data_IF_274184754972
#
_entry.id   IF_274184754972
#
_cell.length_a   1.000
_cell.length_b   1.000
_cell.length_c   1.000
_cell.angle_alpha   90.00
_cell.angle_beta   90.00
_cell.angle_gamma   90.00
#
_symmetry.space_group_name_H-M   'P 1'
#
loop_
_entity.id
_entity.type
_entity.pdbx_description
1 polymer ?
#
# COMPACT_ATOMS: atom_id res chain seq x y z
N UNK A 1 9.16 -12.52 10.50
CA UNK A 1 9.10 -11.06 11.01
C UNK A 1 7.36 -11.06 10.40
N UNK A 2 6.94 -10.13 11.25
CA UNK A 2 5.13 -10.18 10.29
C UNK A 2 5.69 -8.93 9.71
N UNK A 3 4.94 -9.00 8.39
CA UNK A 3 4.36 -7.57 7.57
C UNK A 3 4.28 -6.09 7.92
N UNK A 4 3.41 -6.77 8.90
CA UNK A 4 2.24 -5.94 9.96
C UNK A 4 3.06 -4.77 10.52
N UNK A 5 4.01 -5.18 11.12
CA UNK A 5 5.24 -4.22 12.04
C UNK A 5 5.67 -3.46 11.22
N UNK A 6 6.46 -3.50 9.98
CA UNK A 6 7.00 -2.92 9.23
C UNK A 6 6.52 -1.22 8.60
N UNK A 7 7.52 -0.70 8.15
CA UNK A 7 7.18 0.69 7.24
C UNK A 7 6.58 0.35 6.41
N UNK A 8 5.24 1.66 6.00
CA UNK A 8 4.78 1.35 4.98
C UNK A 8 5.47 1.23 3.59
N UNK A 9 6.44 1.57 3.52
CA UNK A 9 7.61 1.50 2.68
C UNK A 9 8.07 0.06 2.18
N UNK A 10 8.03 -0.32 3.29
CA UNK A 10 8.12 -2.09 3.35
C UNK A 10 7.06 -3.01 2.85
N UNK A 11 6.00 -2.64 3.02
CA UNK A 11 4.64 -2.98 2.62
C UNK A 11 4.69 -2.78 0.79
N UNK A 12 5.25 -1.75 0.46
CA UNK A 12 4.85 -1.45 -0.87
C UNK A 12 6.09 -1.99 -1.16
N UNK A 13 7.16 -2.70 -1.01
CA UNK A 13 8.01 -3.37 -1.04
C UNK A 13 7.80 -4.46 -1.94
N UNK A 14 7.26 -4.64 -1.09
CA UNK A 14 6.31 -6.43 -1.18
C UNK A 14 5.71 -6.65 -2.22
N UNK A 15 4.46 -5.56 -2.34
CA UNK A 15 4.11 -5.21 -3.86
C UNK A 15 4.54 -5.52 -4.65
N UNK A 16 5.91 -4.79 -4.79
CA UNK A 16 6.85 -4.97 -6.14
C UNK A 16 7.61 -6.28 -6.06
N UNK A 17 7.65 -6.72 -4.97
CA UNK A 17 8.34 -8.15 -5.42
C UNK A 17 7.24 -9.10 -5.73
N UNK A 18 5.47 -9.16 -5.42
CA UNK A 18 4.88 -10.15 -5.88
C UNK A 18 4.23 -9.73 -7.21
N UNK A 19 4.97 -8.77 -8.29
CA UNK A 19 5.00 -8.20 -9.24
C UNK A 19 3.52 -7.20 -9.34
N UNK A 20 3.35 -6.87 -8.37
CA UNK A 20 1.70 -6.23 -8.30
C UNK A 20 2.31 -4.38 -8.25
N UNK A 21 2.36 -3.51 -9.39
CA UNK A 21 3.14 -2.40 -9.57
C UNK A 21 1.67 -1.38 -9.29
N UNK A 22 1.86 -0.52 -9.06
CA UNK A 22 0.94 1.02 -8.92
C UNK A 22 1.60 1.63 -10.08
N UNK A 23 0.58 1.81 -11.33
CA UNK A 23 1.04 3.22 -12.25
C UNK A 23 0.38 4.38 -11.88
N UNK A 24 -0.21 4.06 -11.19
CA UNK A 24 -1.13 5.59 -10.71
C UNK A 24 -1.27 6.13 -9.32
N UNK A 25 -0.61 7.30 -9.02
CA UNK A 25 -0.75 7.58 -7.46
C UNK A 25 -2.37 7.33 -6.83
N UNK A 26 -3.25 7.11 -7.74
CA UNK A 26 -4.93 7.35 -7.41
C UNK A 26 -5.06 6.04 -6.85
N UNK A 27 -4.11 4.98 -7.58
CA UNK A 27 -4.24 3.00 -7.10
C UNK A 27 -3.75 3.17 -5.64
N UNK A 28 -2.71 4.22 -5.49
CA UNK A 28 -2.08 3.89 -4.04
C UNK A 28 -2.72 4.62 -2.90
N UNK A 29 -3.96 5.54 -3.37
CA UNK A 29 -4.96 5.96 -2.31
C UNK A 29 -5.81 5.41 -2.06
N UNK A 30 -6.40 4.37 -3.24
CA UNK A 30 -7.21 3.62 -3.09
C UNK A 30 -6.79 2.16 -2.24
N UNK A 31 -6.03 1.97 -2.53
CA UNK A 31 -5.00 0.65 -1.50
C UNK A 31 -5.03 0.78 -0.13
N UNK A 32 -4.52 2.35 0.00
CA UNK A 32 -4.25 3.01 1.58
C UNK A 32 -4.92 2.23 2.85
N UNK A 33 -6.52 2.54 2.07
CA UNK A 33 -7.16 2.54 3.34
C UNK A 33 -7.89 1.18 3.27
N UNK A 34 -8.08 0.26 2.88
CA UNK A 34 -7.72 -1.03 2.70
C UNK A 34 -6.17 -1.72 3.72
N UNK A 35 -5.24 -1.22 3.15
CA UNK A 35 -4.14 -1.75 4.35
C UNK A 35 -4.12 -0.77 5.78
N UNK A 36 -4.80 -0.16 6.43
CA UNK A 36 -4.73 0.53 7.36
C UNK A 36 -5.89 -0.39 8.38
N UNK A 37 -7.33 -0.89 7.44
CA UNK A 37 -7.89 -1.28 7.84
C UNK A 37 -7.31 -2.70 8.67
N UNK A 38 -6.99 -3.67 7.47
CA UNK A 38 -5.78 -4.72 7.64
C UNK A 38 -4.96 -4.83 9.05
N UNK A 39 -4.44 -3.73 9.01
CA UNK A 39 -3.68 -3.17 10.17
C UNK A 39 -4.10 -2.87 11.51
N UNK A 40 -5.49 -2.67 11.81
CA UNK A 40 -6.11 -2.37 12.45
C UNK A 40 -7.00 -3.29 13.43
N UNK A 41 -7.48 -4.19 12.29
CA UNK A 41 -8.32 -5.64 12.83
C UNK A 41 -7.51 -6.64 12.42
N UNK A 42 -6.12 -6.49 12.13
CA UNK A 42 -5.41 -8.13 12.41
C UNK A 42 -5.29 -8.18 14.01
N UNK A 43 -4.89 -9.48 14.01
CA UNK A 43 -4.33 -10.23 15.52
C UNK A 43 -2.94 -10.14 15.52
N UNK A 44 -2.14 -9.78 16.45
CA UNK A 44 -0.73 -10.42 15.83
C UNK A 44 -0.42 -10.71 17.76
N UNK A 45 0.84 -11.33 17.38
CA UNK A 45 1.38 -12.24 18.24
C UNK A 45 1.88 -10.94 19.38
N UNK A 46 2.42 -9.95 18.85
CA UNK A 46 2.83 -8.77 19.72
C UNK A 46 2.21 -8.17 20.54
N UNK A 47 1.18 -8.27 19.90
CA UNK A 47 -0.49 -7.43 20.88
C UNK A 47 -0.99 -8.55 21.91
N UNK A 48 -0.28 -9.50 21.50
CA UNK A 48 -0.79 -10.81 22.79
C UNK A 48 -2.39 -10.88 22.36
N UNK A 49 -2.33 -10.98 21.03
CA UNK A 49 -3.28 -11.79 20.24
C UNK A 49 -4.55 -10.88 20.12
N UNK A 50 -4.43 -9.82 20.47
CA UNK A 50 -5.64 -8.23 20.74
C UNK A 50 -5.17 -8.03 19.26
N UNK A 51 -6.28 -7.36 18.18
CA UNK A 51 -6.40 -6.25 17.57
C UNK A 51 -6.06 -4.89 17.56
N UNK A 52 -5.01 -3.97 17.02
CA UNK A 52 -4.66 -2.36 17.38
C UNK A 52 -6.05 -1.94 17.73
N UNK A 53 -7.26 -2.50 17.14
CA UNK A 53 -9.00 -1.75 17.47
C UNK A 53 -8.81 -1.79 19.13
N UNK A 54 -9.01 -3.04 18.94
CA UNK A 54 -9.02 -3.64 20.54
C UNK A 54 -8.03 -2.94 21.98
N UNK A 55 -6.41 -3.21 21.33
CA UNK A 55 -5.72 -2.02 22.15
C UNK A 55 -5.95 -0.69 22.59
N UNK A 56 -6.42 0.14 21.45
CA UNK A 56 -7.23 1.38 21.38
C UNK A 56 -8.34 1.94 22.54
N UNK A 57 -9.29 0.46 22.62
CA UNK A 57 -10.30 0.99 23.14
C UNK A 57 -10.16 0.44 24.59
N UNK A 58 -8.70 -0.48 24.93
CA UNK A 58 -8.29 -0.77 26.74
C UNK A 58 -7.95 0.54 26.70
N UNK A 59 -6.47 1.12 26.35
CA UNK A 59 -5.95 1.89 26.47
C UNK A 59 -5.89 3.51 26.55
N UNK A 60 -7.45 3.90 25.77
CA UNK A 60 -7.79 5.20 25.56
C UNK A 60 -7.09 6.04 24.30
N UNK A 61 -5.85 5.61 23.99
CA UNK A 61 -5.05 5.89 23.13
C UNK A 61 -5.84 5.67 21.65
N UNK A 62 -5.62 7.12 20.81
CA UNK A 62 -5.84 6.92 19.24
C UNK A 62 -5.28 6.08 18.77
N UNK A 63 -5.83 5.42 17.66
CA UNK A 63 -5.21 4.36 16.40
C UNK A 63 -3.82 4.93 16.14
N UNK A 64 -2.45 3.88 15.79
CA UNK A 64 -1.59 5.07 16.26
C UNK A 64 -1.26 5.39 14.84
N UNK A 65 -1.13 6.90 15.11
CA UNK A 65 -0.62 7.79 13.96
C UNK A 65 0.18 7.38 13.44
N UNK A 66 1.47 6.68 13.86
CA UNK A 66 2.37 6.45 13.07
C UNK A 66 2.95 5.44 11.78
N UNK A 67 1.24 4.76 11.81
CA UNK A 67 1.24 3.82 10.89
C UNK A 67 0.49 5.17 9.68
N UNK A 68 0.04 6.22 10.08
CA UNK A 68 -1.00 7.07 9.46
C UNK A 68 0.02 8.34 8.55
N UNK A 69 1.40 8.22 9.67
CA UNK A 69 2.42 9.52 8.90
C UNK A 69 3.26 9.09 8.24
N UNK A 70 3.40 7.48 8.48
CA UNK A 70 4.07 6.79 7.44
C UNK A 70 3.63 7.03 6.13
N UNK A 71 1.91 7.03 5.63
CA UNK A 71 1.09 7.01 5.16
C UNK A 71 0.73 9.09 4.54
N UNK A 72 1.58 9.32 5.03
CA UNK A 72 1.78 11.09 4.78
C UNK A 72 2.41 10.39 3.29
N UNK A 73 1.45 9.82 1.94
CA UNK A 73 2.30 9.78 0.74
C UNK A 73 3.30 10.81 0.36
N UNK A 74 4.52 10.91 -0.03
CA UNK A 74 5.40 11.92 -0.09
C UNK A 74 5.22 13.10 -1.28
N UNK A 75 4.70 13.66 -0.70
CA UNK A 75 3.81 14.76 -1.61
C UNK A 75 4.69 15.42 -2.68
N UNK A 76 4.26 14.83 -3.91
CA UNK A 76 4.52 14.75 -5.35
C UNK A 76 5.80 14.92 -5.43
N UNK A 77 6.96 13.96 -4.46
CA UNK A 77 8.19 14.28 -4.46
C UNK A 77 8.86 12.80 -4.78
N UNK A 78 8.34 11.79 -5.08
CA UNK A 78 8.88 10.52 -4.93
C UNK A 78 9.34 9.81 -5.84
N UNK A 79 7.68 8.99 -6.15
CA UNK A 79 7.57 8.01 -7.40
C UNK A 79 7.90 8.90 -8.10
N UNK A 80 8.64 8.56 -9.31
CA UNK A 80 9.06 8.94 -10.82
C UNK A 80 7.66 7.90 -11.20
N UNK A 81 7.23 8.42 -11.68
CA UNK A 81 6.44 7.68 -12.49
C UNK A 81 7.61 6.44 -13.47
N UNK A 82 6.73 5.39 -13.53
CA UNK A 82 7.78 3.94 -14.10
C UNK A 82 7.59 4.23 -15.38
N UNK A 83 8.76 4.89 -16.40
CA UNK A 83 8.35 5.15 -17.66
C UNK A 83 8.64 4.14 -18.16
N UNK A 84 7.30 3.08 -18.74
CA UNK A 84 7.48 2.30 -20.01
C UNK A 84 6.81 2.93 -21.06
N UNK A 85 7.59 1.94 -22.36
CA UNK A 85 7.71 2.36 -23.62
C UNK A 85 5.82 1.80 -24.00
N UNK A 86 5.53 2.98 -24.25
CA UNK A 86 4.34 2.80 -25.15
C UNK A 86 3.63 1.33 -25.57
N UNK A 87 4.88 0.64 -26.07
CA UNK A 87 4.36 -0.70 -26.81
C UNK A 87 4.63 -1.99 -25.93
N UNK A 88 5.68 -1.26 -25.11
CA UNK A 88 5.41 -2.67 -23.75
C UNK A 88 3.84 -3.60 -23.58
N UNK A 89 4.38 -4.46 -22.59
CA UNK A 89 3.50 -5.16 -22.08
C UNK A 89 2.95 -4.66 -20.81
N UNK A 90 1.53 -4.33 -20.46
CA UNK A 90 1.10 -3.90 -19.74
C UNK A 90 1.35 -4.26 -17.81
N UNK A 91 2.07 -4.08 -17.26
CA UNK A 91 2.24 -4.41 -15.91
C UNK A 91 0.97 -4.47 -15.01
N UNK A 92 -0.18 -3.91 -15.43
CA UNK A 92 -1.74 -4.53 -14.82
C UNK A 92 -1.51 -6.25 -14.75
N UNK A 93 -1.04 -6.93 -15.66
CA UNK A 93 -1.36 -8.66 -15.87
C UNK A 93 -2.57 -8.78 -16.88
N UNK A 94 -2.94 -7.68 -16.90
CA UNK A 94 -3.86 -8.28 -18.47
C UNK A 94 -3.63 -8.62 -19.64
N UNK A 95 -1.93 -8.75 -19.44
CA UNK A 95 -1.53 -9.13 -21.08
C UNK A 95 -2.13 -8.59 -22.57
N UNK A 96 -2.43 -6.91 -22.64
CA UNK A 96 -2.29 -6.37 -23.29
C UNK A 96 -1.24 -5.61 -23.39
N UNK A 97 -0.92 -4.74 -24.46
CA UNK A 97 -0.08 -3.36 -24.80
C UNK A 97 -0.03 -2.46 -23.59
N UNK A 98 0.41 -1.30 -23.23
CA UNK A 98 0.27 -0.42 -22.40
C UNK A 98 -0.85 0.31 -23.16
N UNK A 99 -0.36 0.90 -24.18
CA UNK A 99 -1.11 1.83 -24.80
C UNK A 99 -2.58 1.24 -24.82
N UNK A 100 -2.93 -0.10 -25.15
CA UNK A 100 -4.68 -0.73 -25.37
C UNK A 100 -4.72 -0.87 -24.27
N UNK A 101 -4.22 -0.29 -23.25
CA UNK A 101 -4.77 -1.51 -21.41
C UNK A 101 -4.49 -0.06 -20.19
N UNK A 102 -3.52 0.19 -19.74
CA UNK A 102 -3.36 1.33 -18.65
C UNK A 102 -3.17 2.54 -19.45
N UNK A 103 -2.76 2.77 -20.79
CA UNK A 103 -2.62 4.17 -21.26
C UNK A 103 -3.27 4.88 -21.82
N UNK A 104 -4.89 3.75 -21.84
CA UNK A 104 -5.83 4.53 -22.32
C UNK A 104 -6.58 5.57 -21.56
N UNK A 105 -6.58 5.56 -20.09
CA UNK A 105 -7.03 6.43 -19.09
C UNK A 105 -5.96 7.25 -18.43
N UNK A 106 -5.01 7.50 -19.18
CA UNK A 106 -3.85 8.41 -18.46
C UNK A 106 -3.60 9.97 -19.73
#
# INVERSE_FOLDING_TARGET
MCSLEESFQSILDEFKRHKVFFIRDSQLYEITPFIIDVYNNSRTWQNRGHTQYEINLITGKPLPAQFLENLYLPTKKGLKPLKFSQFSPCLCGSGNKYWRCCGQYD
#
